data_IF_180514692475
#
_entry.id   IF_180514692475
#
_cell.length_a   1.000
_cell.length_b   1.000
_cell.length_c   1.000
_cell.angle_alpha   90.00
_cell.angle_beta   90.00
_cell.angle_gamma   90.00
#
_symmetry.space_group_name_H-M   'P 1'
#
loop_
_entity.id
_entity.type
_entity.pdbx_description
1 polymer ?
#
# COMPACT_ATOMS: atom_id res chain seq x y z
N UNK A 1 9.08 -15.64 -14.34
CA UNK A 1 8.31 -14.71 -14.49
C UNK A 1 6.91 -14.86 -14.39
N UNK A 2 5.93 -15.45 -14.55
CA UNK A 2 4.42 -15.89 -13.86
C UNK A 2 4.74 -15.96 -12.88
N UNK A 3 5.63 -16.90 -12.08
CA UNK A 3 5.55 -17.55 -11.01
C UNK A 3 6.38 -16.52 -9.76
N UNK A 4 6.70 -15.29 -10.22
CA UNK A 4 6.42 -14.55 -9.37
C UNK A 4 5.36 -13.55 -9.10
N UNK A 5 4.50 -13.46 -9.79
CA UNK A 5 3.38 -12.47 -9.63
C UNK A 5 2.89 -13.93 -8.66
N UNK A 6 2.49 -15.17 -9.49
CA UNK A 6 1.38 -15.78 -8.37
C UNK A 6 2.57 -16.18 -7.12
N UNK A 7 3.44 -15.91 -6.58
CA UNK A 7 4.05 -15.77 -5.06
C UNK A 7 3.54 -14.76 -4.57
N UNK A 8 3.18 -13.37 -5.32
CA UNK A 8 2.88 -12.23 -4.73
C UNK A 8 1.70 -12.37 -4.44
N UNK A 9 0.62 -13.18 -5.17
CA UNK A 9 -0.90 -13.19 -5.09
C UNK A 9 -0.88 -14.63 -4.01
N UNK A 10 -0.20 -15.12 -4.08
CA UNK A 10 -0.48 -16.72 -2.90
C UNK A 10 0.26 -16.02 -1.67
N UNK A 11 1.01 -14.93 -1.70
CA UNK A 11 1.69 -14.01 -0.36
C UNK A 11 0.31 -13.26 0.24
N UNK A 12 -0.05 -12.78 -0.87
CA UNK A 12 -1.02 -12.02 -0.38
C UNK A 12 -2.29 -12.11 0.19
N UNK A 13 -3.04 -13.69 -0.45
CA UNK A 13 -4.01 -14.38 -0.11
C UNK A 13 -3.81 -14.95 1.31
N UNK A 14 -2.75 -15.58 1.25
CA UNK A 14 -2.30 -15.96 3.03
C UNK A 14 -2.39 -15.35 4.03
N UNK A 15 -1.76 -14.26 3.76
CA UNK A 15 -1.25 -12.86 4.68
C UNK A 15 -2.99 -12.14 4.90
N UNK A 16 -4.01 -12.22 3.84
CA UNK A 16 -5.07 -11.92 4.67
C UNK A 16 -5.79 -12.66 4.83
N UNK A 17 -6.20 -14.51 4.60
CA UNK A 17 -6.57 -15.21 5.78
C UNK A 17 -5.97 -15.18 6.91
N UNK A 18 -4.54 -15.08 7.31
CA UNK A 18 -4.03 -15.35 8.78
C UNK A 18 -4.60 -13.66 9.05
N UNK A 19 -4.25 -12.57 8.49
CA UNK A 19 -4.96 -11.26 9.29
C UNK A 19 -6.32 -11.49 9.69
N UNK A 20 -7.19 -12.16 8.74
CA UNK A 20 -8.46 -12.38 9.54
C UNK A 20 -8.76 -12.97 10.45
N UNK A 21 -8.14 -14.37 10.55
CA UNK A 21 -8.38 -15.05 11.42
C UNK A 21 -7.53 -14.63 12.96
N UNK A 22 -6.39 -14.12 12.67
CA UNK A 22 -5.40 -13.31 14.07
C UNK A 22 -6.35 -12.40 14.46
N UNK A 23 -6.73 -12.07 15.95
CA UNK A 23 -7.45 -10.87 16.92
C UNK A 23 -5.83 -10.87 17.93
N UNK A 24 -5.44 -9.60 17.63
CA UNK A 24 -3.85 -9.15 18.29
C UNK A 24 -4.73 -8.86 19.57
N UNK A 25 -3.97 -8.76 20.50
CA UNK A 25 -4.79 -7.49 21.55
C UNK A 25 -5.05 -5.97 20.83
N UNK A 26 -6.47 -5.94 21.66
CA UNK A 26 -6.85 -4.46 21.34
C UNK A 26 -6.09 -2.97 21.34
N UNK A 27 -5.25 -3.60 21.94
CA UNK A 27 -4.11 -1.69 21.58
C UNK A 27 -2.93 -1.97 20.86
N UNK A 28 -3.16 -3.55 20.10
CA UNK A 28 -1.43 -3.64 18.78
C UNK A 28 -2.81 -3.90 17.56
N UNK A 29 -3.02 -2.95 16.86
CA UNK A 29 -3.34 -3.09 15.81
C UNK A 29 -2.41 -3.85 14.71
N UNK A 30 -2.56 -4.94 14.29
CA UNK A 30 -1.87 -5.65 13.47
C UNK A 30 -2.14 -5.34 11.86
N UNK A 31 -1.46 -5.26 11.12
CA UNK A 31 -1.43 -4.82 9.48
C UNK A 31 -0.64 -5.61 8.68
N UNK A 32 -0.47 -5.68 7.34
CA UNK A 32 0.54 -6.64 6.49
C UNK A 32 0.71 -5.62 5.35
N UNK A 33 1.83 -5.21 5.34
CA UNK A 33 2.33 -4.37 3.61
C UNK A 33 3.61 -5.42 3.25
N UNK A 34 3.47 -5.90 1.60
CA UNK A 34 3.77 -6.43 0.99
C UNK A 34 4.55 -5.46 0.31
N UNK A 35 5.63 -5.66 0.11
CA UNK A 35 6.62 -4.70 -0.85
C UNK A 35 7.10 -5.60 -1.97
N UNK A 36 7.13 -5.42 -3.48
CA UNK A 36 7.36 -6.55 -4.67
C UNK A 36 8.38 -5.34 -5.31
N UNK A 37 9.19 -5.09 -4.90
CA UNK A 37 10.41 -4.49 -5.62
C UNK A 37 11.56 -5.11 -6.42
N UNK A 38 10.87 -6.28 -6.47
CA UNK A 38 12.15 -7.47 -7.62
C UNK A 38 11.06 -8.31 -8.11
N UNK A 39 10.14 -8.05 -8.43
CA UNK A 39 9.25 -8.46 -9.47
C UNK A 39 9.16 -7.53 -10.66
N UNK A 40 9.41 -7.76 -11.92
CA UNK A 40 10.08 -6.48 -12.78
C UNK A 40 8.18 -6.41 -13.41
N UNK A 41 7.88 -7.32 -13.77
CA UNK A 41 6.22 -7.38 -13.98
C UNK A 41 4.90 -6.62 -13.15
N UNK A 42 5.40 -6.62 -12.03
CA UNK A 42 4.60 -5.81 -11.57
C UNK A 42 4.79 -4.24 -11.44
N UNK A 43 5.59 -4.14 -12.02
CA UNK A 43 6.85 -2.76 -12.26
C UNK A 43 5.51 -1.98 -13.31
N UNK A 44 5.23 -2.62 -14.22
CA UNK A 44 4.12 -2.13 -14.90
C UNK A 44 2.28 -1.99 -14.43
N UNK A 45 1.95 -1.05 -14.76
CA UNK A 45 0.64 -0.60 -13.78
C UNK A 45 -0.70 -1.25 -14.51
N UNK A 46 -0.41 -1.74 -15.40
CA UNK A 46 -1.79 -2.55 -16.01
C UNK A 46 -1.55 -3.99 -15.96
N UNK A 47 -0.31 -4.62 -15.99
CA UNK A 47 0.01 -5.82 -15.19
C UNK A 47 -0.10 -6.08 -13.59
N UNK A 48 0.79 -4.71 -12.87
CA UNK A 48 -0.26 -4.71 -11.56
C UNK A 48 -1.69 -4.49 -11.30
N UNK A 49 -2.53 -4.02 -11.88
CA UNK A 49 -3.95 -3.92 -12.15
C UNK A 49 -4.46 -5.53 -12.05
N UNK A 50 -3.97 -5.97 -13.04
CA UNK A 50 -4.17 -7.48 -13.25
C UNK A 50 -3.97 -8.19 -11.95
N UNK A 51 -3.07 -8.30 -11.55
CA UNK A 51 -3.01 -9.26 -10.29
C UNK A 51 -3.88 -8.63 -9.46
N UNK A 52 -3.90 -7.41 -9.21
CA UNK A 52 -5.16 -6.79 -7.63
C UNK A 52 -6.23 -7.56 -7.93
N UNK A 53 -7.02 -7.49 -9.30
CA UNK A 53 -8.14 -8.14 -9.72
C UNK A 53 -8.16 -9.45 -9.12
N UNK A 54 -6.98 -10.12 -9.47
CA UNK A 54 -6.97 -11.68 -9.14
C UNK A 54 -7.10 -12.01 -7.44
N UNK A 55 -6.22 -10.87 -6.71
CA UNK A 55 -5.86 -11.28 -5.38
C UNK A 55 -7.48 -11.04 -4.83
N UNK A 56 -8.18 -9.79 -5.66
CA UNK A 56 -9.59 -9.30 -4.95
C UNK A 56 -10.53 -10.61 -5.31
N UNK A 57 -10.52 -11.62 -6.16
CA UNK A 57 -11.34 -12.66 -6.83
C UNK A 57 -11.19 -13.61 -5.76
N UNK A 58 -9.85 -13.95 -5.95
CA UNK A 58 -9.57 -15.05 -4.71
C UNK A 58 -10.11 -14.70 -3.01
N UNK A 59 -9.97 -13.43 -2.45
CA UNK A 59 -10.68 -12.56 -1.51
C UNK A 59 -12.13 -13.02 -1.44
N UNK A 60 -12.74 -12.49 -2.83
CA UNK A 60 -14.23 -13.23 -2.56
C UNK A 60 -14.40 -14.47 -2.66
N UNK A 61 -13.80 -15.32 -3.09
CA UNK A 61 -13.83 -17.11 -2.67
C UNK A 61 -13.14 -17.61 -1.32
N UNK A 62 -12.33 -16.87 -0.82
CA UNK A 62 -11.83 -17.22 0.29
C UNK A 62 -12.77 -16.34 1.62
N UNK A 63 -13.92 -15.78 1.35
CA UNK A 63 -14.56 -14.95 2.38
C UNK A 63 -14.38 -14.20 3.34
N UNK A 64 -13.50 -13.06 2.44
CA UNK A 64 -12.18 -12.28 3.10
C UNK A 64 -12.61 -10.71 2.62
N UNK A 65 -13.98 -10.42 1.93
CA UNK A 65 -14.88 -9.16 1.52
C UNK A 65 -15.34 -8.98 2.98
N UNK A 66 -15.44 -7.45 2.97
CA UNK A 66 -16.00 -7.42 4.73
C UNK A 66 -14.99 -7.68 5.72
N UNK A 67 -13.66 -8.44 5.43
CA UNK A 67 -12.78 -8.36 6.72
C UNK A 67 -11.20 -8.02 6.34
N UNK A 68 -11.07 -7.89 5.32
CA UNK A 68 -9.86 -7.52 5.26
C UNK A 68 -10.03 -6.98 3.53
N UNK A 69 -9.39 -5.76 3.67
CA UNK A 69 -8.97 -4.78 2.27
C UNK A 69 -7.34 -4.71 2.32
N UNK A 70 -7.75 -4.68 0.53
CA UNK A 70 -6.11 -4.12 0.43
C UNK A 70 -6.14 -2.82 -0.23
N UNK A 71 -5.17 -2.05 0.54
CA UNK A 71 -5.17 -1.02 -0.34
C UNK A 71 -3.42 -1.29 -0.93
N UNK A 72 -3.47 -0.59 -2.40
CA UNK A 72 -2.80 -0.88 -3.21
C UNK A 72 -1.88 0.62 -3.47
N UNK A 73 -0.52 0.04 -3.81
CA UNK A 73 0.23 1.79 -3.88
C UNK A 73 1.56 0.98 -5.10
N UNK A 74 1.82 2.60 -6.12
CA UNK A 74 2.01 1.95 -7.26
C UNK A 74 3.15 3.18 -7.52
N UNK A 75 4.39 3.02 -8.36
CA UNK A 75 5.05 4.56 -9.00
C UNK A 75 4.47 5.06 -9.91
N UNK A 76 3.28 4.40 -10.85
CA UNK A 76 2.51 5.16 -11.71
C UNK A 76 1.19 4.73 -11.51
N UNK A 77 0.64 4.88 -10.08
CA UNK A 77 -0.35 5.07 -9.79
C UNK A 77 -1.12 6.22 -9.81
N UNK A 78 -2.56 6.15 -10.46
CA UNK A 78 -3.38 6.88 -11.12
C UNK A 78 -4.48 6.70 -10.50
N UNK A 79 -5.81 7.72 -10.23
CA UNK A 79 -7.21 7.36 -10.83
C UNK A 79 -7.75 7.11 -11.96
N UNK A 80 -8.64 6.60 -12.06
CA UNK A 80 -9.68 5.86 -12.87
C UNK A 80 -9.94 7.42 -13.84
N UNK A 81 -9.90 7.32 -14.90
CA UNK A 81 -9.90 9.23 -15.89
C UNK A 81 -9.79 10.24 -14.81
N UNK A 82 -8.45 10.28 -14.48
CA UNK A 82 -7.43 11.61 -13.86
C UNK A 82 -6.27 11.63 -14.87
N UNK A 83 -6.02 12.98 -14.85
CA UNK A 83 -4.72 13.55 -15.71
C UNK A 83 -3.55 12.77 -14.68
N UNK A 84 -2.94 12.17 -15.78
CA UNK A 84 -1.37 11.45 -15.28
C UNK A 84 -0.73 12.32 -14.18
N UNK A 85 -0.91 13.65 -14.60
CA UNK A 85 -0.24 15.14 -13.75
C UNK A 85 -0.66 15.37 -12.84
N UNK A 86 -1.95 15.13 -12.65
CA UNK A 86 -2.80 15.20 -11.55
C UNK A 86 -1.88 15.08 -10.25
N UNK A 87 -1.30 15.96 -9.84
CA UNK A 87 -0.83 15.72 -8.36
C UNK A 87 -1.86 14.95 -6.97
N UNK A 88 -3.22 14.84 -7.30
CA UNK A 88 -4.09 14.12 -6.34
C UNK A 88 -3.31 12.57 -6.92
N UNK A 89 -3.15 12.01 -7.84
CA UNK A 89 -2.78 10.92 -7.45
C UNK A 89 -1.53 10.31 -6.93
N UNK A 90 -0.63 11.29 -6.48
CA UNK A 90 0.62 10.70 -5.26
C UNK A 90 -0.36 10.43 -4.30
N UNK A 91 -1.33 10.38 -3.94
CA UNK A 91 -2.18 9.62 -2.72
C UNK A 91 -1.70 8.11 -2.98
N UNK A 92 -1.49 7.54 -3.99
CA UNK A 92 -1.23 6.00 -4.06
C UNK A 92 -0.25 5.68 -5.06
N UNK A 93 0.94 7.00 -5.02
CA UNK A 93 2.34 6.19 -5.67
C UNK A 93 3.50 6.35 -4.80
N UNK A 94 3.99 5.27 -4.72
CA UNK A 94 5.38 4.69 -4.09
C UNK A 94 6.24 4.48 -4.42
N UNK A 95 7.34 3.87 -4.27
CA UNK A 95 8.66 3.58 -5.00
C UNK A 95 8.73 2.38 -5.57
N UNK A 96 7.73 1.77 -5.07
CA UNK A 96 8.02 0.76 -5.65
C UNK A 96 6.32 -0.46 -5.62
N UNK A 97 5.96 -1.49 -6.03
CA UNK A 97 4.84 -1.72 -5.84
C UNK A 97 4.35 -2.27 -4.74
N UNK A 98 3.44 -1.76 -3.92
CA UNK A 98 3.20 -2.85 -2.31
C UNK A 98 1.74 -2.54 -2.49
N UNK A 99 1.20 -3.45 -1.49
CA UNK A 99 -0.06 -3.51 -0.92
C UNK A 99 0.07 -4.01 0.56
N UNK A 100 -0.90 -3.48 1.05
CA UNK A 100 -1.57 -3.16 2.37
C UNK A 100 -2.60 -3.65 3.10
N UNK A 101 -2.63 -4.47 3.26
CA UNK A 101 -3.41 -5.53 4.06
C UNK A 101 -3.85 -5.01 5.87
N UNK A 102 -5.52 -4.67 5.71
CA UNK A 102 -5.93 -3.62 6.90
C UNK A 102 -6.90 -4.61 6.97
N UNK A 103 -7.34 -4.82 8.39
CA UNK A 103 -8.53 -5.04 8.73
C UNK A 103 -9.95 -4.33 8.39
N UNK A 104 -11.10 -4.38 7.83
CA UNK A 104 -12.06 -3.78 7.70
C UNK A 104 -12.23 -3.13 8.90
N UNK A 105 -12.78 -3.83 10.29
CA UNK A 105 -13.34 -3.50 11.39
C UNK A 105 -11.89 -2.74 11.64
N UNK A 106 -11.05 -2.62 12.58
CA UNK A 106 -10.08 -1.64 12.73
C UNK A 106 -10.32 -0.44 11.97
N UNK A 107 -10.44 -0.50 10.63
CA UNK A 107 -10.31 1.36 9.29
C UNK A 107 -11.77 1.97 10.07
N UNK A 108 -12.57 0.99 10.21
CA UNK A 108 -14.25 1.06 10.30
C UNK A 108 -14.36 1.64 12.25
N UNK A 109 -13.36 1.65 12.48
CA UNK A 109 -13.63 1.78 14.32
C UNK A 109 -12.26 3.02 14.13
N UNK A 110 -11.54 2.75 13.49
CA UNK A 110 -10.62 4.49 13.34
C UNK A 110 -11.13 5.87 12.62
N UNK A 111 -11.97 4.95 11.91
CA UNK A 111 -12.99 6.01 11.20
C UNK A 111 -13.84 6.93 11.58
N UNK A 112 -14.92 5.96 12.47
CA UNK A 112 -16.05 6.19 13.21
C UNK A 112 -15.62 7.18 14.57
N UNK A 113 -13.76 7.05 15.24
CA UNK A 113 -13.17 7.48 15.98
C UNK A 113 -12.62 8.47 15.62
N UNK A 114 -12.60 9.67 14.37
CA UNK A 114 -12.07 10.48 13.66
C UNK A 114 -12.43 11.54 14.34
N UNK A 115 -11.41 12.43 14.60
CA UNK A 115 -11.59 13.93 14.90
C UNK A 115 -10.51 15.05 14.09
N UNK A 116 -11.17 16.40 13.33
CA UNK A 116 -10.46 17.15 13.02
C UNK A 116 -10.23 18.24 13.98
N UNK A 117 -9.27 18.93 14.31
CA UNK A 117 -9.52 20.02 15.04
C UNK A 117 -10.06 21.44 14.51
N UNK A 118 -11.28 22.02 15.58
CA UNK A 118 -11.93 22.94 14.29
C UNK A 118 -13.33 22.36 13.24
N UNK A 119 -13.36 21.28 13.28
CA UNK A 119 -14.72 20.64 12.35
C UNK A 119 -15.72 19.89 13.15
N UNK A 120 -16.56 19.76 13.26
CA UNK A 120 -17.62 19.19 14.10
C UNK A 120 -17.49 17.68 13.95
N UNK A 121 -18.09 16.54 14.95
CA UNK A 121 -18.01 15.93 14.71
C UNK A 121 -18.81 14.99 13.47
N UNK A 122 -18.29 13.63 11.87
CA UNK A 122 -19.09 13.53 11.02
C UNK A 122 -20.01 12.86 11.54
N UNK A 123 -21.02 13.08 11.52
CA UNK A 123 -22.36 12.00 11.54
C UNK A 123 -22.61 10.93 10.89
N UNK A 124 -21.57 10.41 9.43
CA UNK A 124 -21.59 9.22 8.86
C UNK A 124 -19.86 8.87 8.72
N UNK A 125 -19.51 7.66 9.18
CA UNK A 125 -18.19 7.72 8.80
C UNK A 125 -18.20 7.61 7.41
N UNK A 126 -18.88 7.02 6.39
CA UNK A 126 -18.55 6.77 4.96
C UNK A 126 -18.21 8.38 4.54
N UNK A 127 -18.97 9.33 4.88
CA UNK A 127 -18.58 10.87 4.68
C UNK A 127 -17.14 11.11 4.84
N UNK A 128 -16.59 10.75 6.44
CA UNK A 128 -14.99 11.17 6.43
C UNK A 128 -14.08 10.38 5.64
N UNK A 129 -14.04 9.06 4.72
CA UNK A 129 -13.34 8.74 3.25
C UNK A 129 -13.33 9.13 2.96
N UNK A 130 -14.52 10.21 2.51
CA UNK A 130 -14.53 11.12 1.15
C UNK A 130 -13.51 11.89 1.65
N UNK A 131 -14.10 12.77 2.87
CA UNK A 131 -13.32 13.70 3.64
C UNK A 131 -12.11 13.39 3.40
N UNK A 132 -11.36 12.65 3.88
CA UNK A 132 -9.90 12.34 4.05
C UNK A 132 -9.13 12.38 2.76
N UNK A 133 -9.79 11.61 1.90
CA UNK A 133 -9.98 11.63 -0.08
C UNK A 133 -9.34 13.22 -0.62
N UNK A 134 -10.47 13.91 -0.44
CA UNK A 134 -10.86 14.93 -0.86
C UNK A 134 -9.56 15.81 -0.06
N UNK A 135 -9.40 15.92 1.12
CA UNK A 135 -8.42 16.90 1.69
C UNK A 135 -7.07 16.24 1.42
N UNK A 136 -6.82 15.49 1.30
CA UNK A 136 -5.42 14.45 0.73
C UNK A 136 -5.26 15.42 -0.61
N UNK A 137 -5.95 15.15 -1.53
CA UNK A 137 -5.89 15.47 -3.15
C UNK A 137 -5.83 16.78 -2.81
N UNK A 138 -5.87 18.32 -2.12
CA UNK A 138 -6.33 19.10 -1.70
C UNK A 138 -4.58 19.65 -1.74
N UNK A 139 -4.54 18.44 -0.52
CA UNK A 139 -2.86 18.99 -0.31
C UNK A 139 -1.87 18.84 -1.25
N UNK A 140 -1.89 17.58 -1.98
CA UNK A 140 -0.60 17.39 -2.72
C UNK A 140 -1.22 18.42 -4.03
N UNK A 141 -2.08 18.81 -4.40
CA UNK A 141 -2.44 19.63 -5.06
C UNK A 141 -1.74 21.05 -5.49
N UNK A 142 -1.81 21.75 -3.86
CA UNK A 142 -1.07 22.80 -2.71
C UNK A 142 0.28 22.40 -2.82
N UNK A 143 0.69 21.85 -2.84
CA UNK A 143 2.19 21.29 -2.62
C UNK A 143 3.13 21.24 -3.99
N UNK A 144 2.09 20.68 -4.67
CA UNK A 144 2.59 20.89 -6.37
C UNK A 144 3.42 19.28 -7.10
N UNK A 145 3.54 19.32 -8.43
CA UNK A 145 3.78 17.90 -8.84
C UNK A 145 5.60 18.14 -8.17
N UNK A 146 6.18 19.04 -8.24
CA UNK A 146 7.66 19.09 -8.23
C UNK A 146 8.23 18.24 -7.01
N UNK A 147 7.74 18.97 -5.71
CA UNK A 147 7.34 18.84 -4.41
C UNK A 147 6.95 17.37 -3.91
N UNK A 148 5.97 16.88 -4.85
CA UNK A 148 5.97 15.58 -4.66
C UNK A 148 6.17 14.85 -5.37
N UNK A 149 7.19 14.98 -6.35
CA UNK A 149 8.59 14.10 -7.13
C UNK A 149 10.02 13.90 -6.32
N UNK A 150 10.09 15.12 -5.81
CA UNK A 150 11.22 15.23 -4.83
C UNK A 150 10.92 14.41 -3.27
N UNK A 151 9.88 14.49 -2.53
CA UNK A 151 9.77 13.20 -1.68
C UNK A 151 9.48 12.01 -1.96
N UNK A 152 8.58 11.76 -3.28
CA UNK A 152 8.60 10.32 -3.43
C UNK A 152 9.99 9.57 -3.88
N UNK A 153 10.84 10.79 -4.48
CA UNK A 153 12.38 10.12 -4.66
C UNK A 153 13.12 9.94 -3.56
N UNK A 154 13.03 10.59 -2.65
CA UNK A 154 13.80 10.79 -1.11
C UNK A 154 13.46 9.81 -0.38
N UNK A 155 12.20 8.57 -0.66
CA UNK A 155 11.96 7.94 -0.68
C UNK A 155 12.91 6.47 -1.14
N UNK A 156 12.75 6.52 -2.62
CA UNK A 156 13.35 5.20 -3.23
C UNK A 156 15.34 5.39 -2.80
N UNK A 157 15.64 6.86 -2.97
CA UNK A 157 16.72 6.57 -2.59
C UNK A 157 17.30 6.35 -1.20
N UNK A 158 16.99 6.26 -0.24
CA UNK A 158 16.85 5.63 1.24
C UNK A 158 16.94 4.00 0.87
N UNK A 159 16.29 3.43 -0.18
CA UNK A 159 16.11 1.73 -0.28
C UNK A 159 17.91 1.65 -0.88
N UNK A 160 18.29 2.45 -1.85
CA UNK A 160 19.56 1.93 -2.85
C UNK A 160 20.72 2.18 -1.68
N UNK A 161 20.47 3.07 -0.60
CA UNK A 161 21.61 3.48 0.20
C UNK A 161 21.85 1.87 1.45
N UNK A 162 20.66 1.34 1.61
CA UNK A 162 20.47 0.40 2.24
C UNK A 162 20.46 -0.58 1.86
N UNK A 163 19.94 -1.35 0.52
CA UNK A 163 20.45 -2.36 0.02
C UNK A 163 22.05 -2.50 -0.54
N UNK A 164 22.71 -1.45 -1.05
CA UNK A 164 24.43 -1.46 -1.16
C UNK A 164 24.62 -1.95 0.64
N UNK A 165 24.08 -1.56 1.50
CA UNK A 165 24.83 -1.77 2.69
C UNK A 165 24.82 -3.14 3.62
N UNK A 166 23.39 -3.46 2.96
CA UNK A 166 23.04 -4.57 3.11
C UNK A 166 23.94 -6.04 2.51
N UNK A 167 23.88 -5.62 1.03
CA UNK A 167 24.80 -6.10 0.13
C UNK A 167 26.09 -6.68 0.47
N UNK A 168 26.95 -5.53 0.92
CA UNK A 168 28.23 -5.65 1.28
C UNK A 168 28.58 -5.87 2.26
N UNK A 169 27.25 -5.89 3.52
CA UNK A 169 27.66 -6.75 4.73
C UNK A 169 27.66 -8.71 4.58
N UNK A 170 26.55 -8.87 3.40
CA UNK A 170 26.52 -10.53 3.18
C UNK A 170 27.72 -10.48 2.33
N UNK A 171 28.44 -10.11 1.55
CA UNK A 171 30.05 -10.40 1.09
C UNK A 171 30.78 -9.94 2.16
N UNK A 172 30.87 -9.24 3.31
CA UNK A 172 31.91 -9.63 4.09
C UNK A 172 31.91 -10.80 4.78
N UNK A 173 30.50 -11.20 4.99
CA UNK A 173 30.29 -12.53 5.68
C UNK A 173 30.41 -13.70 5.19
N UNK A 174 30.84 -13.89 3.66
CA UNK A 174 30.60 -14.80 2.61
C UNK A 174 32.26 -15.43 2.59
N UNK A 175 33.14 -14.67 3.20
CA UNK A 175 34.56 -14.96 3.33
C UNK A 175 34.94 -15.95 4.41
N UNK A 176 34.30 -16.71 5.10
CA UNK A 176 34.35 -17.27 6.10
C UNK A 176 34.13 -18.57 6.65
N UNK A 177 34.32 -19.71 5.68
CA UNK A 177 34.19 -20.85 5.39
C UNK A 177 34.80 -21.55 4.53
N UNK A 178 36.01 -21.62 4.92
CA UNK A 178 37.02 -22.34 4.24
C UNK A 178 37.47 -23.77 4.78
#
# INVERSE_FOLDING_TARGET
>A
MESEQEEVAAALVTHAQLLALQRPPQDEGATTLLVAPRCPKLRDFEDYLELCSWVEEAFSEGNLIGKVQMAVFHPYFRFNGSDAADCANFVGRAPHPAFHLLREEEVSAALAGFHLAGKDAFQDPEAVGKFIAERNARFLREQGGEACLRDLRACAASDSIREQAVMEKAETRGEGLG
#
